data_IF_186590323401
#
_entry.id   IF_186590323401
#
_cell.length_a   1.000
_cell.length_b   1.000
_cell.length_c   1.000
_cell.angle_alpha   90.00
_cell.angle_beta   90.00
_cell.angle_gamma   90.00
#
_symmetry.space_group_name_H-M   'P 1'
#
loop_
_entity.id
_entity.type
_entity.pdbx_description
1 polymer ?
#
# COMPACT_ATOMS: atom_id res chain seq x y z
N UNK A 1 -67.87 -11.18 28.04
CA UNK A 1 -67.41 -9.47 27.34
C UNK A 1 -66.25 -9.66 28.12
N UNK A 2 -65.08 -10.47 26.86
CA UNK A 2 -64.56 -9.73 25.36
C UNK A 2 -63.47 -8.13 25.95
N UNK A 3 -62.52 -8.16 25.17
CA UNK A 3 -61.20 -7.46 25.11
C UNK A 3 -60.08 -7.05 26.23
N UNK A 4 -58.68 -7.85 26.07
CA UNK A 4 -58.02 -7.61 24.89
C UNK A 4 -56.54 -8.01 25.41
N UNK A 5 -55.77 -8.59 24.47
CA UNK A 5 -54.49 -8.36 24.71
C UNK A 5 -53.46 -7.32 24.46
N UNK A 6 -52.74 -6.94 25.25
CA UNK A 6 -51.68 -5.82 24.94
C UNK A 6 -50.37 -6.40 25.25
N UNK A 7 -49.91 -7.16 24.02
CA UNK A 7 -48.48 -7.21 24.10
C UNK A 7 -47.23 -6.16 23.77
N UNK A 8 -46.32 -6.33 24.75
CA UNK A 8 -45.26 -5.24 24.65
C UNK A 8 -44.38 -5.80 23.72
N UNK A 9 -44.60 -5.44 22.28
CA UNK A 9 -43.34 -5.69 21.59
C UNK A 9 -42.04 -5.14 22.13
N UNK A 10 -41.16 -5.54 22.80
CA UNK A 10 -39.58 -4.92 22.52
C UNK A 10 -39.11 -4.86 21.24
N UNK A 11 -38.59 -3.67 20.23
CA UNK A 11 -38.54 -3.75 19.23
C UNK A 11 -36.38 -3.89 20.04
N UNK A 12 -35.76 -5.02 19.24
CA UNK A 12 -34.49 -4.91 19.77
C UNK A 12 -34.27 -4.54 18.14
N UNK A 13 -33.42 -3.18 18.87
CA UNK A 13 -32.34 -2.63 17.51
C UNK A 13 -31.45 -3.58 17.09
N UNK A 14 -31.94 -4.23 15.86
CA UNK A 14 -30.23 -4.63 15.15
C UNK A 14 -29.53 -3.81 15.17
N UNK A 15 -28.62 -3.83 16.03
CA UNK A 15 -27.01 -3.10 15.54
C UNK A 15 -26.71 -3.63 13.98
N UNK A 16 -26.73 -2.49 12.96
CA UNK A 16 -26.05 -3.47 11.92
C UNK A 16 -24.74 -2.92 12.21
N UNK A 17 -23.92 -4.09 12.37
CA UNK A 17 -22.54 -4.18 12.31
C UNK A 17 -21.53 -4.81 10.71
N UNK A 18 -22.10 -3.79 9.76
CA UNK A 18 -20.82 -3.93 8.36
C UNK A 18 -20.06 -3.20 9.05
N UNK A 19 -18.94 -4.10 9.25
CA UNK A 19 -17.67 -3.83 8.98
C UNK A 19 -17.51 -4.07 7.53
N UNK A 20 -17.48 -3.94 6.26
CA UNK A 20 -16.81 -4.43 5.53
C UNK A 20 -15.40 -5.58 5.55
N UNK A 21 -15.81 -6.75 6.28
CA UNK A 21 -14.50 -7.45 6.72
C UNK A 21 -13.55 -7.12 5.81
N UNK A 22 -12.40 -6.64 6.09
CA UNK A 22 -11.17 -6.55 5.35
C UNK A 22 -10.56 -8.05 4.58
N UNK A 23 -10.55 -8.04 3.86
CA UNK A 23 -10.09 -8.96 2.92
C UNK A 23 -8.78 -10.03 3.40
N UNK A 24 -9.18 -10.98 3.89
CA UNK A 24 -7.79 -11.95 4.44
C UNK A 24 -6.75 -11.79 3.92
N UNK A 25 -6.00 -10.93 4.32
CA UNK A 25 -4.55 -11.23 3.67
C UNK A 25 -3.68 -11.92 4.20
N UNK A 26 -2.80 -12.63 3.27
CA UNK A 26 -1.69 -13.73 3.19
C UNK A 26 -0.95 -13.66 4.13
N UNK A 27 -0.32 -14.12 5.24
CA UNK A 27 0.84 -13.64 5.68
C UNK A 27 1.90 -14.53 5.11
N UNK A 28 2.49 -14.27 4.24
CA UNK A 28 3.69 -14.56 3.44
C UNK A 28 4.31 -13.76 2.93
N UNK A 29 6.07 -13.98 2.82
CA UNK A 29 6.75 -13.17 2.13
C UNK A 29 6.80 -13.19 0.55
N UNK A 30 5.96 -13.96 -0.33
CA UNK A 30 5.73 -13.90 -0.99
C UNK A 30 4.76 -12.72 -1.27
N UNK A 31 3.32 -12.59 -0.51
CA UNK A 31 2.04 -11.85 -0.51
C UNK A 31 3.17 -10.52 -0.16
N UNK A 32 3.95 -10.43 0.63
CA UNK A 32 4.29 -9.05 1.38
C UNK A 32 5.26 -8.04 0.00
N UNK A 33 5.76 -9.16 -1.02
CA UNK A 33 6.66 -8.47 -2.09
C UNK A 33 5.47 -8.40 -3.23
N UNK A 34 4.70 -8.98 -3.43
CA UNK A 34 3.42 -8.60 -4.22
C UNK A 34 2.71 -7.23 -4.17
N UNK A 35 2.45 -6.78 -2.57
CA UNK A 35 2.04 -5.93 -2.32
C UNK A 35 3.20 -4.49 -2.32
N UNK A 36 4.57 -4.88 -2.32
CA UNK A 36 5.47 -4.07 -2.69
C UNK A 36 5.24 -3.74 -3.93
N UNK A 37 5.16 -4.97 -4.79
CA UNK A 37 5.36 -4.72 -6.47
C UNK A 37 4.34 -3.92 -6.50
N UNK A 38 3.19 -3.70 -6.34
CA UNK A 38 1.71 -3.16 -6.62
C UNK A 38 2.04 -1.68 -5.95
N UNK A 39 2.89 -1.53 -4.83
CA UNK A 39 2.91 -0.37 -4.31
C UNK A 39 4.09 0.34 -5.09
N UNK A 40 5.01 -0.22 -5.99
CA UNK A 40 5.91 0.49 -6.44
C UNK A 40 5.05 1.20 -8.14
N UNK A 41 4.55 0.64 -8.56
CA UNK A 41 3.23 0.39 -9.83
C UNK A 41 2.45 1.70 -9.90
N UNK A 42 1.74 1.57 -8.55
CA UNK A 42 0.31 2.53 -8.67
C UNK A 42 0.78 3.90 -7.23
N UNK A 43 1.68 3.72 -6.60
CA UNK A 43 1.80 4.64 -4.99
C UNK A 43 0.44 4.47 -4.67
N UNK A 44 -0.29 3.36 -4.66
CA UNK A 44 -1.76 3.59 -3.40
C UNK A 44 -1.16 3.16 -2.46
N UNK A 45 -1.45 4.12 -1.15
CA UNK A 45 -1.24 3.78 0.31
C UNK A 45 -1.51 2.49 0.93
N UNK A 46 -3.05 1.97 -0.09
CA UNK A 46 -3.39 0.94 0.24
C UNK A 46 -2.13 -0.65 0.34
N UNK A 47 -1.62 -0.51 -0.53
CA UNK A 47 -0.81 -1.69 -0.77
C UNK A 47 0.64 -1.57 0.30
N UNK A 48 1.19 -0.34 0.28
CA UNK A 48 1.92 -0.18 1.56
C UNK A 48 1.54 -0.56 2.76
N UNK A 49 0.42 -0.21 3.33
CA UNK A 49 -0.49 -0.23 4.30
C UNK A 49 -0.55 -1.96 4.85
N UNK A 50 -0.62 -3.27 3.53
CA UNK A 50 -1.15 -3.81 3.80
C UNK A 50 0.63 -4.63 3.73
N UNK A 51 1.53 -4.26 3.02
CA UNK A 51 2.73 -5.15 3.22
C UNK A 51 3.33 -4.64 4.76
N UNK A 52 2.72 -3.62 5.17
CA UNK A 52 3.36 -3.59 6.68
C UNK A 52 2.67 -4.18 7.94
N UNK A 53 1.54 -4.14 7.52
CA UNK A 53 0.43 -5.30 8.23
C UNK A 53 1.43 -7.10 7.92
N UNK A 54 1.90 -7.21 7.15
CA UNK A 54 2.31 -8.49 6.47
C UNK A 54 3.64 -9.11 6.99
N UNK A 55 4.33 -7.61 7.09
CA UNK A 55 5.64 -7.75 7.83
C UNK A 55 5.64 -7.31 9.12
N UNK A 56 4.64 -6.95 9.75
CA UNK A 56 4.64 -6.90 11.59
C UNK A 56 4.30 -8.32 11.54
N UNK A 57 3.45 -8.93 11.27
CA UNK A 57 3.14 -10.54 11.43
C UNK A 57 4.42 -11.66 11.30
N UNK A 58 5.20 -11.53 9.75
CA UNK A 58 6.48 -12.22 9.74
C UNK A 58 7.22 -11.95 10.86
N UNK A 59 7.23 -10.84 11.41
CA UNK A 59 8.32 -10.49 12.47
C UNK A 59 7.90 -11.04 13.72
N UNK A 60 6.65 -11.04 13.67
CA UNK A 60 5.82 -12.09 15.31
C UNK A 60 6.77 -13.38 14.72
N UNK A 61 6.66 -14.21 14.26
CA UNK A 61 7.11 -15.54 13.78
C UNK A 61 8.92 -15.33 14.07
N UNK A 62 9.45 -13.99 13.90
CA UNK A 62 11.02 -13.87 13.84
C UNK A 62 11.43 -13.43 12.71
N UNK A 63 10.63 -12.99 11.32
CA UNK A 63 10.81 -13.21 9.95
C UNK A 63 11.17 -11.88 9.98
N UNK A 64 12.15 -11.13 9.44
CA UNK A 64 12.52 -10.00 8.76
C UNK A 64 13.02 -9.49 7.33
N UNK A 65 12.14 -9.97 6.22
CA UNK A 65 12.12 -10.12 5.40
C UNK A 65 12.40 -8.62 4.49
N UNK A 66 13.61 -8.31 3.45
CA UNK A 66 13.66 -7.19 3.21
C UNK A 66 12.60 -6.18 2.81
N UNK A 67 12.38 -5.39 2.91
CA UNK A 67 11.28 -4.13 2.71
C UNK A 67 12.02 -3.41 1.33
N UNK A 68 11.20 -3.04 0.15
CA UNK A 68 11.84 -2.32 -0.60
C UNK A 68 10.83 -2.09 -1.93
N UNK A 69 11.14 -0.83 -2.22
CA UNK A 69 10.35 -0.42 -3.51
C UNK A 69 11.52 -0.15 -4.63
N UNK A 70 10.35 -0.45 -5.77
CA UNK A 70 11.43 -0.76 -7.44
C UNK A 70 10.99 -0.03 -8.32
N UNK A 71 10.12 1.44 -8.27
CA UNK A 71 10.14 1.89 -9.23
C UNK A 71 11.03 2.32 -10.30
N UNK A 72 11.99 3.13 -9.78
CA UNK A 72 12.74 3.25 -10.64
C UNK A 72 13.40 2.61 -11.92
N UNK A 73 13.51 0.85 -11.09
CA UNK A 73 13.65 0.32 -12.21
C UNK A 73 12.48 0.16 -13.28
N UNK A 74 11.58 0.06 -12.44
CA UNK A 74 10.30 -0.51 -13.38
C UNK A 74 10.37 1.15 -14.53
N UNK A 75 10.40 2.29 -13.93
CA UNK A 75 10.41 3.22 -14.87
C UNK A 75 11.61 3.26 -15.84
N UNK A 76 12.62 2.61 -16.15
CA UNK A 76 13.80 2.45 -16.67
C UNK A 76 13.48 1.36 -17.50
N UNK A 77 12.87 0.64 -17.18
CA UNK A 77 12.80 -0.53 -18.25
C UNK A 77 11.42 -0.38 -18.87
N UNK A 78 10.67 0.63 -18.64
CA UNK A 78 9.72 0.84 -19.20
C UNK A 78 9.88 1.64 -20.91
N UNK A 79 10.83 2.10 -21.15
CA UNK A 79 10.99 3.39 -22.23
C UNK A 79 11.66 2.17 -23.23
N UNK A 80 10.81 2.60 -24.62
CA UNK A 80 10.89 1.46 -25.69
C UNK A 80 12.24 2.12 -26.09
N UNK A 81 12.66 3.28 -26.15
CA UNK A 81 13.98 3.47 -26.49
C UNK A 81 14.62 4.35 -26.00
N UNK A 82 15.86 4.48 -25.28
CA UNK A 82 17.25 4.37 -24.48
C UNK A 82 17.27 6.14 -25.01
N UNK A 83 16.68 6.26 -25.92
CA UNK A 83 16.83 7.55 -25.91
C UNK A 83 16.07 9.12 -25.27
N UNK A 84 14.68 8.77 -24.96
CA UNK A 84 14.29 9.53 -24.50
C UNK A 84 14.33 9.77 -23.18
N UNK A 85 14.90 8.32 -22.41
CA UNK A 85 15.47 8.50 -21.21
C UNK A 85 16.27 10.19 -21.38
N UNK A 86 17.00 9.89 -21.81
CA UNK A 86 18.49 11.28 -22.05
C UNK A 86 17.54 12.66 -22.14
N UNK A 87 16.15 13.12 -22.14
CA UNK A 87 15.92 14.04 -22.14
C UNK A 87 15.99 14.78 -20.74
N UNK A 88 16.38 15.79 -20.35
CA UNK A 88 16.82 16.45 -19.34
C UNK A 88 15.53 16.54 -18.35
N UNK A 89 14.12 16.66 -18.82
CA UNK A 89 13.25 16.62 -17.77
C UNK A 89 12.65 15.28 -17.21
N UNK A 90 13.09 13.64 -18.31
CA UNK A 90 13.11 12.70 -18.09
C UNK A 90 14.18 12.18 -17.04
N UNK A 91 15.50 12.98 -17.28
CA UNK A 91 16.53 12.43 -16.04
C UNK A 91 15.93 13.16 -14.78
N UNK A 92 15.51 14.61 -14.77
CA UNK A 92 15.12 15.07 -13.43
C UNK A 92 14.69 14.16 -12.71
N UNK A 93 13.43 13.76 -13.39
CA UNK A 93 12.40 12.71 -12.65
C UNK A 93 12.95 11.60 -12.25
N UNK A 94 13.73 11.07 -13.04
CA UNK A 94 14.12 9.65 -12.82
C UNK A 94 15.32 9.98 -11.41
N UNK A 95 15.92 10.88 -11.35
CA UNK A 95 16.67 11.40 -10.25
C UNK A 95 16.22 11.45 -8.98
N UNK A 96 15.07 12.52 -8.92
CA UNK A 96 14.24 12.34 -7.99
C UNK A 96 13.56 11.19 -7.58
N UNK A 97 13.11 10.57 -8.22
CA UNK A 97 12.15 8.59 -8.15
C UNK A 97 13.11 7.95 -7.17
N UNK A 98 14.50 8.07 -8.30
CA UNK A 98 15.79 7.25 -7.25
C UNK A 98 16.26 7.56 -5.84
N UNK A 99 16.41 9.13 -5.62
CA UNK A 99 16.42 9.97 -4.53
C UNK A 99 15.61 9.04 -3.27
N UNK A 100 14.37 9.47 -3.62
CA UNK A 100 13.16 9.31 -2.56
C UNK A 100 12.89 7.69 -2.22
N UNK A 101 13.09 6.74 -3.12
CA UNK A 101 13.20 5.48 -3.32
C UNK A 101 14.38 4.98 -2.40
N UNK A 102 15.30 5.67 -2.80
CA UNK A 102 16.85 4.90 -1.80
C UNK A 102 16.40 5.77 -0.35
N UNK A 103 15.68 6.47 0.19
CA UNK A 103 15.34 7.49 1.04
C UNK A 103 14.45 6.33 1.81
N UNK A 104 13.23 6.27 1.25
CA UNK A 104 12.24 5.16 1.84
C UNK A 104 12.57 3.42 1.88
N UNK A 105 13.31 3.43 1.04
CA UNK A 105 13.98 1.72 1.26
C UNK A 105 15.50 1.60 2.51
N UNK A 106 15.87 2.78 2.94
CA UNK A 106 16.65 2.68 4.01
C UNK A 106 16.27 2.94 5.49
N UNK A 107 14.82 3.30 5.17
CA UNK A 107 13.27 3.66 6.24
C UNK A 107 11.83 3.59 5.81
N UNK A 108 11.62 2.53 5.49
CA UNK A 108 10.26 1.84 4.92
C UNK A 108 9.54 2.11 6.17
N UNK A 109 9.72 2.72 7.71
CA UNK A 109 8.53 2.43 8.60
C UNK A 109 8.30 4.34 8.62
N UNK A 110 9.05 4.81 7.87
CA UNK A 110 8.85 6.35 8.01
C UNK A 110 7.97 7.19 7.20
N UNK A 111 6.94 7.50 7.18
CA UNK A 111 5.68 7.84 6.89
C UNK A 111 6.09 9.36 6.21
N UNK A 112 7.23 10.32 6.45
CA UNK A 112 7.25 11.18 6.05
C UNK A 112 8.08 11.07 4.54
N UNK A 113 9.02 9.92 4.44
CA UNK A 113 9.52 9.11 3.13
C UNK A 113 8.60 8.78 2.19
N UNK A 114 7.84 8.07 2.50
CA UNK A 114 6.43 7.06 2.05
C UNK A 114 5.75 8.95 1.43
N UNK A 115 5.57 9.55 2.39
CA UNK A 115 4.45 10.58 1.46
C UNK A 115 5.55 11.00 0.42
N UNK A 116 6.21 11.85 0.95
CA UNK A 116 7.88 12.31 -0.28
C UNK A 116 7.94 11.40 -1.83
N UNK A 117 7.99 10.35 -1.33
CA UNK A 117 8.25 9.44 -2.03
C UNK A 117 6.94 8.94 -3.31
N UNK A 118 5.57 9.19 -2.66
CA UNK A 118 4.30 8.94 -3.33
C UNK A 118 4.06 10.55 -3.98
N UNK A 119 4.67 11.41 -3.81
CA UNK A 119 4.25 12.78 -4.47
C UNK A 119 5.43 13.22 -6.23
N UNK A 120 6.38 12.64 -5.45
CA UNK A 120 7.30 13.16 -6.84
C UNK A 120 7.14 11.86 -7.43
N UNK A 121 7.01 11.10 -7.37
CA UNK A 121 6.52 9.06 -8.29
C UNK A 121 5.00 9.89 -9.30
N UNK A 122 4.23 10.10 -8.33
CA UNK A 122 2.94 10.78 -9.01
C UNK A 122 3.21 11.68 -10.04
N UNK A 123 4.10 12.58 -9.83
CA UNK A 123 4.40 13.99 -10.30
C UNK A 123 5.24 13.22 -11.64
N UNK A 124 5.76 12.03 -12.05
CA UNK A 124 6.53 11.47 -13.05
C UNK A 124 5.67 10.77 -14.19
N UNK A 125 4.49 10.30 -13.55
CA UNK A 125 3.29 9.54 -14.53
C UNK A 125 2.24 10.38 -15.32
#
# INVERSE_FOLDING_TARGET
MKFAQLALIGVAAAVTLKKPCEEALEVSEEQLNIELDYFSRNFDHKHYDNAMKIYGELAKEGKHPQLSVHTWELYDNAFAFPRVRRYDLVQQHMDLIQHFQDNLNQNFSNQQHVTNFIRVAKAAQ
#
